data_IF_980445622471
#
_entry.id   IF_980445622471
#
_cell.length_a   1.000
_cell.length_b   1.000
_cell.length_c   1.000
_cell.angle_alpha   90.00
_cell.angle_beta   90.00
_cell.angle_gamma   90.00
#
_symmetry.space_group_name_H-M   'P 1'
#
loop_
_entity.id
_entity.type
_entity.pdbx_description
1 polymer ?
#
# COMPACT_ATOMS: atom_id res chain seq x y z
N UNK A 1 -14.62 4.81 3.56
CA UNK A 1 -15.10 3.38 4.09
C UNK A 1 -15.74 2.66 2.54
N UNK A 2 -14.43 2.21 1.59
CA UNK A 2 -14.72 1.40 0.04
C UNK A 2 -15.79 0.45 0.10
N UNK A 3 -16.68 0.22 1.11
CA UNK A 3 -17.78 -0.77 1.27
C UNK A 3 -18.32 -0.78 -0.62
N UNK A 4 -17.88 -2.20 -0.54
CA UNK A 4 -18.39 -2.42 -2.10
C UNK A 4 -17.84 -2.52 -3.17
N UNK A 5 -16.58 -1.61 -2.98
CA UNK A 5 -15.71 -1.29 -4.24
C UNK A 5 -13.88 -1.66 -3.80
N UNK A 6 -13.04 -2.19 -5.00
CA UNK A 6 -12.05 -2.22 -4.73
C UNK A 6 -11.52 -1.33 -5.25
N UNK A 7 -9.95 -1.07 -4.56
CA UNK A 7 -8.97 0.24 -4.43
C UNK A 7 -7.57 -0.81 -5.47
N UNK A 8 -7.43 -0.46 -6.50
CA UNK A 8 -5.94 -0.53 -7.10
C UNK A 8 -5.09 0.18 -6.97
N UNK A 9 -4.26 0.06 -5.90
CA UNK A 9 -2.77 0.69 -6.62
C UNK A 9 -1.83 0.15 -7.13
N UNK A 10 -0.59 0.66 -7.52
CA UNK A 10 0.37 -0.04 -8.75
C UNK A 10 1.50 0.15 -7.75
N UNK A 11 1.96 -0.59 -7.27
CA UNK A 11 3.56 -0.58 -6.45
C UNK A 11 4.83 -1.03 -7.81
N UNK A 12 5.53 0.22 -7.57
CA UNK A 12 6.49 0.10 -8.59
C UNK A 12 8.08 0.08 -7.78
N UNK A 13 8.82 -1.16 -8.40
CA UNK A 13 10.22 -1.30 -8.15
C UNK A 13 11.04 -0.27 -8.68
N UNK A 14 11.96 0.22 -7.65
CA UNK A 14 12.76 1.56 -7.85
C UNK A 14 14.44 0.86 -8.23
N UNK A 15 14.88 1.91 -8.82
CA UNK A 15 16.78 1.08 -8.82
C UNK A 15 17.10 0.32 -7.97
N UNK A 16 17.00 0.80 -6.57
CA UNK A 16 17.70 0.29 -5.37
C UNK A 16 16.66 -0.41 -4.52
N UNK A 17 16.03 -1.47 -5.72
CA UNK A 17 14.97 -2.39 -5.12
C UNK A 17 14.45 -2.26 -3.78
N UNK A 18 13.73 -1.27 -3.65
CA UNK A 18 12.28 -0.59 -2.81
C UNK A 18 10.79 -0.38 -3.41
N UNK A 19 10.16 -0.64 -3.05
CA UNK A 19 8.77 -0.92 -3.29
C UNK A 19 8.05 0.40 -2.87
N UNK A 20 7.32 1.23 -3.76
CA UNK A 20 6.38 2.03 -3.52
C UNK A 20 5.41 2.57 -4.32
N UNK A 21 3.95 2.90 -3.69
CA UNK A 21 2.43 3.02 -4.77
C UNK A 21 2.94 4.21 -5.47
N UNK A 22 2.43 4.04 -6.43
CA UNK A 22 2.29 5.28 -7.28
C UNK A 22 1.64 6.58 -6.97
N UNK A 23 2.71 7.84 -6.63
CA UNK A 23 2.21 8.94 -6.03
C UNK A 23 2.33 9.33 -4.48
N UNK A 24 2.51 7.91 -4.06
CA UNK A 24 2.99 8.42 -2.41
C UNK A 24 4.80 8.73 -2.54
N UNK A 25 5.16 8.87 -1.65
CA UNK A 25 6.42 9.79 -0.76
C UNK A 25 7.39 8.61 -0.13
N UNK A 26 6.57 7.97 0.33
CA UNK A 26 7.73 6.36 1.08
C UNK A 26 7.65 5.23 0.22
N UNK A 27 9.15 4.69 0.01
CA UNK A 27 9.44 3.63 -0.13
C UNK A 27 9.74 2.75 0.69
N UNK A 28 9.64 1.55 0.32
CA UNK A 28 9.65 0.32 1.31
C UNK A 28 10.58 -0.46 1.53
N UNK A 29 11.39 -1.33 2.48
CA UNK A 29 12.48 -2.27 1.58
C UNK A 29 12.00 -3.99 1.02
N UNK A 30 10.75 -3.87 1.95
CA UNK A 30 9.70 -5.62 1.26
C UNK A 30 8.24 -4.81 1.24
N UNK A 31 7.55 -5.59 0.34
CA UNK A 31 5.64 -5.67 0.44
C UNK A 31 5.44 -5.93 1.41
N UNK A 32 6.16 -6.76 2.71
CA UNK A 32 5.94 -7.32 4.28
C UNK A 32 5.86 -5.18 4.79
N UNK A 33 6.85 -4.61 4.93
CA UNK A 33 6.90 -3.29 5.27
C UNK A 33 6.13 -2.98 5.15
N UNK A 34 6.08 -2.37 3.69
CA UNK A 34 4.64 -1.76 2.86
C UNK A 34 3.60 -2.15 3.66
N UNK A 35 3.09 -2.91 3.53
CA UNK A 35 1.96 -3.63 4.30
C UNK A 35 1.72 -3.07 5.61
N UNK A 36 2.86 -3.67 6.41
CA UNK A 36 3.02 -2.99 7.57
C UNK A 36 2.68 -1.98 7.77
N UNK A 37 3.67 -1.13 7.04
CA UNK A 37 3.10 0.55 7.29
C UNK A 37 1.84 1.22 7.07
N UNK A 38 1.28 0.19 5.92
CA UNK A 38 -0.10 1.18 5.73
C UNK A 38 -1.36 0.53 6.63
N UNK A 39 -1.07 -0.77 7.30
CA UNK A 39 -1.75 -0.81 8.75
C UNK A 39 -2.53 0.20 9.55
N UNK A 40 -1.23 1.25 9.39
CA UNK A 40 -1.35 2.46 10.38
C UNK A 40 -1.34 3.82 9.75
N UNK A 41 -0.86 4.05 8.79
CA UNK A 41 -1.12 5.15 7.58
C UNK A 41 -1.97 5.08 6.50
N UNK A 42 -2.62 5.64 5.97
CA UNK A 42 -3.83 5.48 4.90
C UNK A 42 -3.05 5.70 3.67
N UNK A 43 -3.55 5.25 2.71
CA UNK A 43 -3.21 4.63 1.75
C UNK A 43 -3.35 6.81 0.48
N UNK A 44 -3.19 7.31 -0.03
CA UNK A 44 -3.25 8.26 -0.89
C UNK A 44 -4.18 7.74 -1.91
N UNK A 45 -4.83 8.29 -2.46
CA UNK A 45 -5.98 9.98 -1.89
C UNK A 45 -6.72 9.66 -1.06
N UNK A 46 -7.49 8.11 -0.46
CA UNK A 46 -8.35 7.43 -0.23
C UNK A 46 -8.39 7.84 1.09
N UNK A 47 -6.76 7.44 2.00
CA UNK A 47 -6.78 7.54 2.74
C UNK A 47 -6.96 6.68 3.88
N UNK A 48 -7.76 5.31 3.51
CA UNK A 48 -7.89 3.87 4.34
C UNK A 48 -6.68 2.85 4.32
N UNK A 49 -6.47 2.68 5.53
CA UNK A 49 -5.40 1.87 6.07
C UNK A 49 -5.85 0.27 5.88
N UNK A 50 -4.85 -0.69 5.53
CA UNK A 50 -5.42 -1.80 5.28
C UNK A 50 -5.65 -2.51 6.99
N UNK A 51 -6.67 -3.51 6.81
CA UNK A 51 -7.34 -4.37 7.74
C UNK A 51 -6.75 -5.77 8.12
N UNK A 52 -7.51 -6.38 7.25
CA UNK A 52 -7.46 -7.59 7.30
C UNK A 52 -7.14 -8.47 5.78
N UNK A 53 -6.33 -9.21 5.70
CA UNK A 53 -5.68 -9.66 4.61
C UNK A 53 -6.79 -11.21 3.90
N UNK A 54 -6.93 -10.56 2.64
CA UNK A 54 -7.96 -11.44 2.17
C UNK A 54 -7.23 -12.85 2.08
N UNK A 55 -8.29 -14.00 1.86
CA UNK A 55 -7.45 -15.74 1.57
C UNK A 55 -6.96 -15.49 0.22
N UNK A 56 -6.55 -16.74 -0.05
CA UNK A 56 -5.71 -17.12 -0.96
C UNK A 56 -6.68 -17.67 -2.37
#
# INVERSE_FOLDING_TARGET
RGEGRCRHYMIQVQPNARYVILGEDRAHASLTELVRYHQGVGIQPFMETLTVPCGQ
#
